data_IF_839000363831
#
_entry.id   IF_839000363831
#
_cell.length_a   1.000
_cell.length_b   1.000
_cell.length_c   1.000
_cell.angle_alpha   90.00
_cell.angle_beta   90.00
_cell.angle_gamma   90.00
#
_symmetry.space_group_name_H-M   'P 1'
#
loop_
_entity.id
_entity.type
_entity.pdbx_description
1 polymer ?
#
# COMPACT_ATOMS: atom_id res chain seq x y z
N UNK A 1 -5.55 0.17 -0.97
CA UNK A 1 -5.23 0.28 -2.59
C UNK A 1 -3.80 -0.23 -2.32
N UNK A 2 -3.23 -1.26 -2.41
CA UNK A 2 -1.45 -1.86 -2.76
C UNK A 2 -1.15 -0.97 -4.09
N UNK A 3 -0.57 -0.12 -4.54
CA UNK A 3 -0.02 0.49 -6.43
C UNK A 3 1.06 0.23 -6.67
N UNK A 4 1.83 0.10 -5.66
CA UNK A 4 3.93 -0.54 -5.61
C UNK A 4 3.93 -1.33 -4.67
N UNK A 5 5.65 -2.25 -4.81
CA UNK A 5 5.79 -2.99 -4.70
C UNK A 5 6.83 -2.73 -4.29
N UNK A 6 7.96 -3.08 -3.92
CA UNK A 6 9.33 -3.48 -3.63
C UNK A 6 9.66 -5.01 -3.13
N UNK A 7 10.72 -5.57 -3.51
CA UNK A 7 11.19 -7.49 -3.74
C UNK A 7 11.74 -7.00 -1.78
N UNK A 8 12.25 -6.06 -1.32
CA UNK A 8 12.86 -6.03 -0.04
C UNK A 8 12.61 -5.03 0.44
N UNK A 9 12.80 -4.48 1.38
CA UNK A 9 13.11 -3.36 2.06
C UNK A 9 14.21 -1.98 1.54
N UNK A 10 13.47 -1.11 0.61
CA UNK A 10 14.18 -0.07 0.08
C UNK A 10 13.92 0.96 0.62
N UNK A 11 13.40 0.95 2.23
CA UNK A 11 13.50 2.45 2.79
C UNK A 11 14.73 3.22 3.41
N UNK A 12 14.84 3.80 4.31
CA UNK A 12 16.26 4.61 4.96
C UNK A 12 16.49 3.68 6.27
N UNK A 13 17.96 3.68 6.35
CA UNK A 13 17.88 2.69 7.38
C UNK A 13 17.64 3.25 8.91
N UNK A 14 17.81 4.84 8.67
CA UNK A 14 16.79 5.55 10.20
C UNK A 14 15.74 5.53 9.96
N UNK A 15 15.04 5.24 9.06
CA UNK A 15 13.60 5.28 9.27
C UNK A 15 13.25 3.51 9.90
N UNK A 16 13.94 2.27 9.66
CA UNK A 16 14.09 1.01 10.49
C UNK A 16 14.45 0.90 11.70
N UNK A 17 15.42 1.82 11.92
CA UNK A 17 16.24 1.80 13.57
C UNK A 17 14.90 2.66 14.27
N UNK A 18 14.21 3.53 14.06
CA UNK A 18 12.97 4.52 14.58
C UNK A 18 12.06 2.91 15.33
N UNK A 19 11.95 2.10 14.25
CA UNK A 19 10.42 1.18 14.35
C UNK A 19 11.54 0.22 15.89
N UNK A 20 10.81 0.30 17.11
CA UNK A 20 10.82 -0.52 18.01
C UNK A 20 11.51 -2.17 17.73
N UNK A 21 12.28 -2.10 18.10
CA UNK A 21 13.34 -3.65 17.75
C UNK A 21 12.29 -5.02 17.84
N UNK A 22 11.09 -4.73 19.10
CA UNK A 22 10.32 -6.08 18.55
C UNK A 22 9.13 -5.99 18.11
N UNK A 23 9.26 -5.02 16.84
CA UNK A 23 8.19 -4.77 15.87
C UNK A 23 8.77 -4.52 14.34
N UNK A 24 10.33 -4.68 14.47
CA UNK A 24 10.86 -4.47 13.20
C UNK A 24 10.61 -5.35 12.32
N UNK A 25 10.20 -5.49 11.34
CA UNK A 25 9.74 -5.94 10.32
C UNK A 25 10.95 -6.87 9.53
N UNK A 26 10.88 -8.34 8.87
CA UNK A 26 12.10 -8.73 8.28
C UNK A 26 12.37 -8.08 7.05
N UNK A 27 13.53 -8.17 6.67
CA UNK A 27 13.99 -7.18 5.38
C UNK A 27 13.66 -7.83 4.27
N UNK A 28 14.37 -9.30 4.11
CA UNK A 28 13.84 -10.31 2.93
C UNK A 28 12.39 -10.40 3.14
N UNK A 29 11.69 -10.31 2.26
CA UNK A 29 10.11 -10.21 1.89
C UNK A 29 10.07 -8.75 1.73
N UNK A 30 8.68 -8.81 0.76
CA UNK A 30 8.44 -7.58 -0.07
C UNK A 30 7.80 -6.78 0.64
N UNK A 31 7.44 -5.49 0.61
CA UNK A 31 6.99 -4.22 1.03
C UNK A 31 5.81 -3.77 -0.18
N UNK A 32 5.09 -3.34 0.49
CA UNK A 32 3.86 -2.50 0.12
C UNK A 32 4.06 -0.89 -0.24
N UNK A 33 3.45 -0.14 -1.07
CA UNK A 33 3.38 0.90 -0.99
C UNK A 33 1.73 0.95 -1.20
N UNK A 34 1.06 2.18 -0.53
CA UNK A 34 -0.72 1.69 -0.30
C UNK A 34 -0.88 3.13 -0.38
N UNK A 35 -2.10 3.10 -0.97
CA UNK A 35 -3.37 4.13 -0.26
C UNK A 35 -3.69 3.49 0.86
N UNK A 36 -3.86 4.30 2.01
CA UNK A 36 -4.40 4.03 3.49
C UNK A 36 -5.53 4.93 3.30
N UNK A 37 -6.52 4.51 4.37
CA UNK A 37 -7.65 5.53 4.97
C UNK A 37 -7.95 5.19 6.35
N UNK A 38 -7.77 6.10 7.36
CA UNK A 38 -8.98 6.44 8.34
C UNK A 38 -10.51 6.83 8.97
N UNK A 39 -10.89 6.85 9.96
CA UNK A 39 -11.73 7.28 9.95
C UNK A 39 -11.67 8.62 9.48
N UNK A 40 -10.38 9.43 9.69
CA UNK A 40 -9.95 10.75 9.66
C UNK A 40 -9.31 11.73 8.21
N UNK A 41 -8.92 10.17 7.81
CA UNK A 41 -7.35 11.00 6.70
C UNK A 41 -6.99 10.12 5.94
N UNK A 42 -7.11 10.59 4.68
CA UNK A 42 -5.99 9.79 3.70
C UNK A 42 -4.50 9.86 3.75
N UNK A 43 -3.80 8.66 3.43
CA UNK A 43 -2.31 8.85 3.10
C UNK A 43 -1.60 7.76 2.76
N UNK A 44 -0.72 7.72 2.10
CA UNK A 44 0.36 6.88 1.96
C UNK A 44 1.30 6.20 3.11
N UNK A 45 1.29 4.72 3.12
CA UNK A 45 1.46 3.44 3.80
C UNK A 45 2.46 3.21 3.11
N UNK A 46 3.82 2.94 3.86
CA UNK A 46 5.02 1.52 3.41
C UNK A 46 4.30 0.60 4.66
N UNK A 47 4.74 -0.26 4.12
CA UNK A 47 4.14 -2.04 5.29
C UNK A 47 5.03 -2.81 4.70
N UNK A 48 5.17 -3.77 5.51
CA UNK A 48 5.82 -5.39 5.24
C UNK A 48 4.77 -6.28 4.85
N UNK A 49 4.68 -6.89 4.21
CA UNK A 49 3.70 -8.28 3.84
C UNK A 49 3.10 -8.92 4.86
N UNK A 50 4.00 -8.85 5.64
CA UNK A 50 3.92 -10.18 7.19
C UNK A 50 2.94 -9.03 8.25
N UNK A 51 2.80 -7.81 7.90
CA UNK A 51 1.97 -7.06 8.69
C UNK A 51 0.62 -6.67 7.41
N UNK A 52 0.53 -7.20 6.81
CA UNK A 52 -1.18 -7.23 5.45
C UNK A 52 -1.79 -8.06 5.81
N UNK A 53 -3.18 -7.36 6.11
CA UNK A 53 -4.51 -8.94 6.15
C UNK A 53 -5.15 -8.64 4.47
N UNK A 54 -5.09 -9.52 3.68
CA UNK A 54 -6.77 -9.31 2.99
C UNK A 54 -7.73 -8.74 3.23
N UNK A 55 -7.52 -7.93 2.60
CA UNK A 55 -9.39 -7.04 2.40
C UNK A 55 -10.05 -7.91 1.95
N UNK A 56 -11.14 -9.06 2.14
CA UNK A 56 -12.05 -9.66 1.24
C UNK A 56 -13.56 -9.10 1.65
N UNK A 57 -13.75 -8.42 1.52
CA UNK A 57 -14.95 -7.11 1.69
C UNK A 57 -15.61 -6.97 0.27
N UNK A 58 -14.49 -6.54 -0.68
CA UNK A 58 -14.91 -6.39 -2.23
C UNK A 58 -15.95 -4.29 -2.21
N UNK A 59 -15.43 -4.22 -0.93
CA UNK A 59 -15.87 -2.21 -1.19
C UNK A 59 -14.48 -1.62 -2.19
N UNK A 60 -15.28 -0.42 -2.86
CA UNK A 60 -14.01 0.81 -3.01
C UNK A 60 -13.44 1.05 -2.06
N UNK A 61 -12.31 1.07 -2.56
CA UNK A 61 -11.26 2.24 -1.64
C UNK A 61 -11.76 3.61 -2.21
N UNK A 62 -11.98 4.26 -0.61
CA UNK A 62 -12.67 6.00 -1.10
C UNK A 62 -11.10 7.30 -1.26
N UNK A 63 -10.24 6.24 -1.17
CA UNK A 63 -8.53 7.54 -1.16
C UNK A 63 -8.97 8.36 -2.62
N UNK A 64 -8.89 9.99 -2.59
CA UNK A 64 -8.71 10.38 -3.58
C UNK A 64 -8.15 10.63 -4.22
N UNK A 65 -6.97 9.78 -4.54
CA UNK A 65 -5.73 9.93 -5.29
C UNK A 65 -6.20 8.88 -6.35
N UNK A 66 -7.39 8.14 -6.08
CA UNK A 66 -7.72 6.13 -6.90
C UNK A 66 -7.63 6.72 -7.99
N UNK A 67 -8.57 7.81 -8.39
CA UNK A 67 -9.21 8.40 -9.72
C UNK A 67 -8.01 8.49 -10.70
N UNK A 68 -7.24 9.44 -9.90
CA UNK A 68 -5.78 9.90 -10.51
C UNK A 68 -4.97 9.05 -11.29
N UNK A 69 -4.70 7.34 -10.59
CA UNK A 69 -3.87 6.35 -10.56
C UNK A 69 -4.69 5.34 -10.98
N UNK A 70 -6.00 4.95 -11.29
CA UNK A 70 -6.94 3.63 -11.33
C UNK A 70 -7.53 4.52 -12.25
N UNK A 71 -8.40 3.66 -13.36
CA UNK A 71 -10.13 3.67 -13.81
C UNK A 71 -10.76 3.86 -12.84
N UNK A 72 -12.35 4.03 -12.83
CA UNK A 72 -12.93 3.81 -12.30
C UNK A 72 -13.62 2.33 -11.87
N UNK A 73 -14.24 2.07 -10.84
CA UNK A 73 -14.30 0.78 -10.39
C UNK A 73 -15.36 0.73 -11.03
N UNK A 74 -15.12 -0.65 -11.53
CA UNK A 74 -15.78 -1.47 -12.06
C UNK A 74 -15.99 -2.85 -12.15
N UNK A 75 -16.81 -3.56 -12.38
CA UNK A 75 -17.03 -5.37 -11.60
C UNK A 75 -16.35 -5.60 -10.47
N UNK A 76 -16.26 -4.95 -9.68
CA UNK A 76 -15.08 -5.01 -8.26
C UNK A 76 -14.46 -4.77 -8.23
N UNK A 77 -13.64 -4.40 -9.64
CA UNK A 77 -12.21 -3.80 -9.59
C UNK A 77 -11.70 -3.13 -10.15
N UNK A 78 -10.48 -2.54 -9.47
CA UNK A 78 -10.47 -0.97 -10.24
C UNK A 78 -8.98 -1.57 -11.79
N UNK A 79 -9.71 -1.22 -13.08
CA UNK A 79 -9.23 -1.74 -13.94
C UNK A 79 -7.47 -1.21 -14.04
N UNK A 80 -6.85 -1.82 -14.39
CA UNK A 80 -4.82 -1.54 -14.56
C UNK A 80 -4.98 -0.68 -15.71
N UNK A 81 -5.09 0.86 -15.25
CA UNK A 81 -4.81 1.69 -16.18
C UNK A 81 -3.30 2.28 -16.53
N UNK A 82 -2.64 1.47 -17.07
CA UNK A 82 -1.29 1.78 -16.98
C UNK A 82 -1.14 2.43 -18.59
N UNK A 83 -0.86 3.66 -18.41
CA UNK A 83 -0.84 4.15 -19.82
C UNK A 83 0.92 4.79 -19.38
N UNK A 84 2.02 4.27 -19.97
CA UNK A 84 3.32 4.14 -19.63
C UNK A 84 3.22 5.13 -21.24
N UNK A 85 3.53 6.56 -21.22
CA UNK A 85 4.18 7.27 -22.44
C UNK A 85 5.62 7.00 -22.99
#
# INVERSE_FOLDING_TARGET
MIFDVDPEFSNSEEWYQAIPEDSRPLKDQPFYHLLAENDQSFYVAYVSEQNLVEDQSGEPVEHPDIPNMFGPFQDGSYPLHFQLN
#
